data_IF_192989001937
#
_entry.id   IF_192989001937
#
_cell.length_a   1.000
_cell.length_b   1.000
_cell.length_c   1.000
_cell.angle_alpha   90.00
_cell.angle_beta   90.00
_cell.angle_gamma   90.00
#
_symmetry.space_group_name_H-M   'P 1'
#
loop_
_entity.id
_entity.type
_entity.pdbx_description
1 polymer ?
#
# COMPACT_ATOMS: atom_id res chain seq x y z
N UNK A 1 16.67 3.33 -0.59
CA UNK A 1 16.93 2.22 0.24
C UNK A 1 15.48 1.49 -0.35
N UNK A 2 15.46 0.48 -0.81
CA UNK A 2 14.13 -0.40 -0.81
C UNK A 2 13.54 -1.07 0.17
N UNK A 3 12.23 -1.02 0.35
CA UNK A 3 11.15 -1.24 1.79
C UNK A 3 11.48 -2.37 1.24
N UNK A 4 11.07 -3.50 2.67
CA UNK A 4 11.09 -5.32 2.29
C UNK A 4 9.71 -5.53 2.61
N UNK A 5 8.84 -5.39 1.57
CA UNK A 5 7.50 -6.18 1.25
C UNK A 5 7.29 -7.48 1.80
N UNK A 6 6.46 -7.66 3.06
CA UNK A 6 5.93 -9.08 3.09
C UNK A 6 4.91 -9.72 3.23
N UNK A 7 4.64 -10.23 2.09
CA UNK A 7 3.32 -11.21 2.12
C UNK A 7 2.64 -11.49 3.47
N UNK A 8 1.37 -11.05 3.68
CA UNK A 8 0.24 -11.19 4.71
C UNK A 8 -0.82 -11.76 4.28
N UNK A 9 -1.51 -12.86 5.03
CA UNK A 9 -2.40 -13.46 5.03
C UNK A 9 -3.88 -12.26 5.02
N UNK A 10 -4.32 -12.11 4.28
CA UNK A 10 -5.50 -11.88 4.29
C UNK A 10 -6.99 -12.52 4.42
N UNK A 11 -7.55 -11.61 5.73
CA UNK A 11 -8.96 -12.50 6.05
C UNK A 11 -9.99 -12.01 4.13
N UNK A 12 -9.30 -11.67 3.43
CA UNK A 12 -10.77 -11.73 2.44
C UNK A 12 -10.28 -12.44 0.97
N UNK A 13 -11.42 -13.13 0.73
CA UNK A 13 -10.76 -14.34 0.53
C UNK A 13 -10.85 -13.40 -1.50
N UNK A 14 -9.81 -14.21 -2.18
CA UNK A 14 -8.98 -13.66 -3.63
C UNK A 14 -8.09 -12.23 -3.36
N UNK A 15 -7.82 -11.79 -2.06
CA UNK A 15 -6.89 -10.39 -1.92
C UNK A 15 -5.57 -11.20 -1.45
N UNK A 16 -4.51 -10.25 -2.00
CA UNK A 16 -3.17 -10.57 -1.75
C UNK A 16 -3.04 -9.17 -1.21
N UNK A 17 -2.13 -9.56 -0.38
CA UNK A 17 -1.56 -8.48 0.31
C UNK A 17 -0.25 -8.27 1.20
N UNK A 18 0.21 -7.42 0.98
CA UNK A 18 1.67 -7.12 1.44
C UNK A 18 1.57 -5.68 2.55
N UNK A 19 3.19 -5.89 3.18
CA UNK A 19 3.05 -4.53 4.13
C UNK A 19 4.75 -4.55 4.49
N UNK A 20 4.74 -2.96 4.96
CA UNK A 20 6.06 -2.75 5.23
C UNK A 20 5.80 -1.67 6.17
N UNK A 21 7.05 -1.73 7.04
CA UNK A 21 6.98 -1.04 8.20
C UNK A 21 8.45 -0.18 8.25
N UNK A 22 8.55 1.33 7.65
CA UNK A 22 9.82 1.82 7.70
C UNK A 22 9.62 3.47 8.58
N UNK A 23 10.74 3.46 9.22
CA UNK A 23 10.48 5.42 9.89
C UNK A 23 9.42 5.49 10.84
N UNK A 24 8.76 4.66 11.33
CA UNK A 24 7.55 4.90 11.67
C UNK A 24 6.26 5.33 11.24
N UNK A 25 5.93 4.80 9.90
CA UNK A 25 5.12 4.73 9.07
C UNK A 25 4.84 3.11 8.48
N UNK A 26 3.17 2.83 8.20
CA UNK A 26 3.41 1.39 7.58
C UNK A 26 2.32 1.91 6.21
N UNK A 27 3.51 0.62 5.37
CA UNK A 27 2.73 0.63 4.25
C UNK A 27 1.80 -0.51 3.85
N UNK A 28 1.07 -0.93 3.12
CA UNK A 28 0.19 -1.71 2.81
C UNK A 28 -0.01 -1.39 1.37
N UNK A 29 0.35 -2.87 0.77
CA UNK A 29 -0.45 -2.81 -0.85
C UNK A 29 -1.13 -3.84 -0.74
N UNK A 30 -2.49 -3.53 -1.66
CA UNK A 30 -2.98 -5.17 -1.57
C UNK A 30 -3.61 -5.04 -3.17
N UNK A 31 -4.36 -6.38 -3.82
CA UNK A 31 -4.34 -6.43 -4.68
C UNK A 31 -5.66 -7.07 -5.08
N UNK A 32 -6.56 -6.67 -5.49
CA UNK A 32 -8.22 -6.95 -5.33
C UNK A 32 -8.46 -7.53 -6.63
N UNK A 33 -8.92 -8.50 -7.11
CA UNK A 33 -9.20 -9.50 -8.20
C UNK A 33 -10.66 -8.85 -8.13
N UNK A 34 -11.39 -8.60 -9.65
CA UNK A 34 -12.32 -7.44 -9.71
C UNK A 34 -13.58 -8.25 -9.99
N UNK A 35 -13.88 -9.95 -8.91
CA UNK A 35 -14.84 -10.65 -9.01
C UNK A 35 -15.44 -10.64 -7.75
N UNK A 36 -16.42 -9.31 -7.31
CA UNK A 36 -16.76 -9.43 -6.48
C UNK A 36 -17.77 -8.25 -5.74
N UNK A 37 -18.65 -8.11 -4.98
CA UNK A 37 -19.55 -6.91 -4.62
C UNK A 37 -18.81 -5.45 -4.58
N UNK A 38 -18.89 -4.47 -5.33
CA UNK A 38 -18.18 -3.40 -4.58
C UNK A 38 -17.00 -2.97 -5.36
N UNK A 39 -16.57 -4.12 -6.26
CA UNK A 39 -15.19 -3.80 -6.97
C UNK A 39 -15.90 -3.18 -8.23
N UNK A 40 -15.50 -2.05 -8.32
CA UNK A 40 -15.84 -1.64 -9.70
C UNK A 40 -15.50 -1.47 -11.12
N UNK A 41 -14.39 -2.90 -11.04
CA UNK A 41 -14.28 -3.38 -12.45
C UNK A 41 -12.68 -2.97 -12.54
N UNK A 42 -11.81 -2.28 -11.34
CA UNK A 42 -10.87 -2.13 -11.23
C UNK A 42 -10.19 -3.25 -11.14
N UNK A 43 -9.42 -3.79 -11.54
CA UNK A 43 -8.19 -4.55 -10.75
C UNK A 43 -6.84 -4.09 -10.74
N UNK A 44 -5.95 -4.41 -9.82
CA UNK A 44 -4.60 -3.15 -10.00
C UNK A 44 -4.22 -3.03 -8.10
N UNK A 45 -3.05 -3.15 -7.62
CA UNK A 45 -2.01 -2.70 -6.89
C UNK A 45 -2.70 -1.56 -6.00
N UNK A 46 -3.41 -1.80 -5.24
CA UNK A 46 -3.55 -0.64 -4.22
C UNK A 46 -2.56 -0.20 -3.11
N UNK A 47 -2.18 1.06 -2.79
CA UNK A 47 -1.20 1.20 -2.27
C UNK A 47 -1.55 2.29 -1.13
N UNK A 48 -1.31 2.11 0.34
CA UNK A 48 -2.26 3.24 1.12
C UNK A 48 -0.64 3.10 2.32
N UNK A 49 -0.52 4.26 3.07
CA UNK A 49 0.01 4.68 4.34
C UNK A 49 -0.31 4.81 5.48
N UNK A 50 -0.52 4.62 6.86
CA UNK A 50 -0.53 5.25 7.53
C UNK A 50 0.76 5.47 8.90
N UNK A 51 0.43 6.94 9.30
CA UNK A 51 1.90 6.67 10.80
C UNK A 51 1.76 5.75 11.79
N UNK A 52 2.47 4.86 12.42
CA UNK A 52 1.90 3.90 13.29
C UNK A 52 1.96 4.21 14.91
N UNK A 53 2.04 5.15 14.85
CA UNK A 53 1.92 5.84 16.48
C UNK A 53 0.53 6.59 16.30
N UNK A 54 -0.17 6.60 15.17
CA UNK A 54 -0.86 7.69 15.49
C UNK A 54 -2.29 6.74 14.95
N UNK A 55 -3.23 6.66 15.90
CA UNK A 55 -4.85 5.68 15.27
C UNK A 55 -5.49 6.19 14.17
N UNK A 56 -5.19 5.96 12.69
CA UNK A 56 -5.53 6.88 12.02
C UNK A 56 -6.02 6.13 10.74
N UNK A 57 -6.93 6.28 9.85
CA UNK A 57 -6.84 5.64 9.21
C UNK A 57 -5.99 5.50 7.65
N UNK A 58 -5.81 4.79 7.37
CA UNK A 58 -4.58 4.94 6.00
C UNK A 58 -5.05 5.46 4.95
N UNK A 59 -4.24 6.03 4.41
CA UNK A 59 -4.04 7.01 3.57
C UNK A 59 -3.90 6.54 2.00
N UNK A 60 -4.78 6.42 0.81
CA UNK A 60 -4.46 5.83 -0.09
C UNK A 60 -3.48 6.69 -1.09
N UNK A 61 -2.25 5.99 -1.73
CA UNK A 61 -1.36 6.93 -2.44
C UNK A 61 -1.83 7.15 -3.70
N UNK A 62 -1.99 8.52 -3.81
CA UNK A 62 -2.18 8.25 -5.71
C UNK A 62 -1.54 7.75 -6.91
N UNK A 63 -2.70 7.44 -7.75
CA UNK A 63 -1.54 6.82 -9.07
C UNK A 63 -2.27 5.29 -8.68
N UNK A 64 -3.16 4.94 -7.64
CA UNK A 64 -3.77 3.78 -7.51
C UNK A 64 -4.56 3.57 -8.19
N UNK A 65 -5.13 2.30 -9.16
CA UNK A 65 -4.12 1.05 -8.79
C UNK A 65 -2.74 0.84 -9.46
N UNK A 66 -2.17 0.47 -9.27
CA UNK A 66 -0.97 0.65 -9.69
C UNK A 66 -0.74 -1.03 -10.94
N UNK A 67 -0.55 -0.78 -12.41
CA UNK A 67 -0.42 -2.46 -13.03
C UNK A 67 0.54 -3.34 -12.18
N UNK A 68 1.48 -3.28 -11.54
CA UNK A 68 2.17 -3.97 -11.28
C UNK A 68 2.41 -3.92 -9.86
N UNK A 69 2.81 -4.72 -8.98
CA UNK A 69 3.44 -4.75 -7.71
C UNK A 69 4.46 -3.69 -7.42
N UNK A 70 5.75 -3.81 -8.55
CA UNK A 70 6.92 -2.87 -8.35
C UNK A 70 6.51 -1.75 -8.72
N UNK A 71 5.26 -1.59 -9.29
CA UNK A 71 4.84 0.22 -9.55
C UNK A 71 4.83 0.12 -8.50
N UNK A 72 3.73 -0.03 -7.24
CA UNK A 72 3.21 -0.16 -6.34
C UNK A 72 4.21 0.05 -5.18
N UNK A 73 5.40 -0.86 -4.94
CA UNK A 73 6.22 -0.59 -4.00
C UNK A 73 7.23 1.03 -4.19
N UNK A 74 7.27 1.25 -5.79
CA UNK A 74 8.07 2.16 -5.90
C UNK A 74 7.38 3.02 -5.38
N UNK A 75 6.15 3.46 -5.49
CA UNK A 75 5.05 4.88 -5.12
C UNK A 75 5.27 4.95 -3.48
N UNK A 76 5.03 3.48 -3.00
CA UNK A 76 5.43 3.46 -1.46
C UNK A 76 7.07 4.19 -1.16
N UNK A 77 7.75 3.84 -1.84
CA UNK A 77 9.13 4.52 -1.35
C UNK A 77 9.34 5.64 -1.54
N UNK A 78 8.84 6.10 -2.71
CA UNK A 78 8.53 8.02 -2.45
C UNK A 78 7.59 8.78 -1.85
N UNK A 79 6.28 7.95 -1.59
CA UNK A 79 5.90 8.64 -0.41
C UNK A 79 6.66 8.58 0.85
N UNK A 80 7.24 7.27 0.94
CA UNK A 80 8.32 7.86 2.43
C UNK A 80 9.25 8.56 2.28
N UNK A 81 9.91 8.61 1.18
CA UNK A 81 11.04 9.77 1.07
C UNK A 81 10.38 10.99 1.06
N UNK A 82 9.23 11.20 0.56
CA UNK A 82 8.13 12.50 0.91
C UNK A 82 8.22 13.10 2.44
N UNK A 83 7.81 11.66 2.90
CA UNK A 83 7.23 11.98 4.62
C UNK A 83 8.39 11.87 4.96
N UNK A 84 9.06 11.53 4.81
CA UNK A 84 10.61 11.77 5.76
C UNK A 84 11.43 13.07 5.89
N UNK A 85 11.46 14.17 4.49
CA UNK A 85 11.96 14.43 4.33
C UNK A 85 11.27 16.04 4.58
N UNK A 86 9.75 15.63 4.74
CA UNK A 86 8.93 16.80 5.29
C UNK A 86 9.34 17.17 6.46
N UNK A 87 9.40 15.83 7.50
CA UNK A 87 9.71 16.15 8.75
C UNK A 87 11.27 16.45 8.61
N UNK A 88 11.87 16.93 8.20
CA UNK A 88 12.97 17.53 9.13
C UNK A 88 12.86 19.05 9.29
#
# INVERSE_FOLDING_TARGET
>A
MAMEFTRVVSPVADMEMWSASRDGFSFVISYENRSGPGLHGHTGFVASWRPIDQNRSAIKIGGSPFKTLAEAEKACEAMLGYLTNKLE
#
